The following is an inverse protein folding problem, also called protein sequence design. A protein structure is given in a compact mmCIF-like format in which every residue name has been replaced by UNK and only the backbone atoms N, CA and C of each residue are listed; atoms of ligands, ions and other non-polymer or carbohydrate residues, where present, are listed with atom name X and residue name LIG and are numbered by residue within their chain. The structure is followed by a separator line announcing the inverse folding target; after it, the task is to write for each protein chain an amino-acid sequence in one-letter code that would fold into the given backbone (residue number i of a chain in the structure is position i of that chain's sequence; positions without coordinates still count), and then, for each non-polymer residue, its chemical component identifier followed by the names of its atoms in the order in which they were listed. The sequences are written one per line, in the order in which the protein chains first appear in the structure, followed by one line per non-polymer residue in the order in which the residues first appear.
data_IF_177390166573
#
_entry.id   IF_177390166573
#
_cell.length_a   1.000
_cell.length_b   1.000
_cell.length_c   1.000
_cell.angle_alpha   90.00
_cell.angle_beta   90.00
_cell.angle_gamma   90.00
#
_symmetry.space_group_name_H-M   'P 1'
#
loop_
_entity.id
_entity.type
_entity.pdbx_description
1 polymer ?
#
# COMPACT_ATOMS: atom_id res chain seq x y z
N UNK A 1 -39.36 -2.53 -19.29
CA UNK A 1 -38.31 -2.78 -18.46
C UNK A 1 -36.67 -2.03 -18.92
N UNK A 2 -37.45 -1.10 -18.11
CA UNK A 2 -35.83 -0.50 -18.16
C UNK A 2 -34.77 -0.81 -17.35
N UNK A 3 -33.80 -0.86 -18.76
CA UNK A 3 -32.05 -1.24 -18.50
C UNK A 3 -31.28 -0.89 -17.77
N UNK A 4 -31.34 -0.83 -16.86
CA UNK A 4 -30.85 0.14 -15.79
C UNK A 4 -29.78 -0.54 -15.63
N UNK A 5 -28.62 -0.56 -16.63
CA UNK A 5 -27.47 -1.41 -16.40
C UNK A 5 -26.81 0.06 -15.20
N UNK A 6 -26.76 -0.22 -14.35
CA UNK A 6 -25.93 0.63 -13.36
C UNK A 6 -24.31 0.43 -13.91
N UNK A 7 -23.98 1.34 -14.28
CA UNK A 7 -22.63 0.77 -15.20
C UNK A 7 -21.38 1.02 -13.97
N UNK A 8 -21.02 -0.49 -13.39
CA UNK A 8 -19.96 -0.42 -12.22
C UNK A 8 -19.04 0.58 -12.18
N UNK A 9 -18.83 1.18 -11.39
CA UNK A 9 -18.00 2.54 -11.07
C UNK A 9 -16.53 1.86 -10.22
N UNK A 10 -15.29 2.60 -10.48
CA UNK A 10 -14.10 2.31 -9.28
C UNK A 10 -14.83 2.83 -8.19
N UNK A 11 -15.52 4.07 -8.12
CA UNK A 11 -15.99 4.69 -6.99
C UNK A 11 -16.99 4.06 -6.30
N UNK A 12 -18.05 3.27 -6.83
CA UNK A 12 -18.96 2.16 -5.97
C UNK A 12 -18.21 1.21 -5.50
N UNK A 13 -17.80 0.16 -6.10
CA UNK A 13 -16.75 -0.96 -6.23
C UNK A 13 -16.01 -0.55 -4.64
N UNK A 14 -15.40 1.06 -4.87
CA UNK A 14 -14.47 0.77 -3.55
C UNK A 14 -14.83 1.46 -2.42
N UNK A 15 -15.80 2.56 -2.68
CA UNK A 15 -16.27 3.27 -1.56
C UNK A 15 -15.63 4.63 -1.69
N UNK A 16 -15.70 5.03 -2.63
CA UNK A 16 -14.97 6.57 -3.45
C UNK A 16 -13.22 6.38 -3.27
N UNK A 17 -12.46 5.07 -2.75
CA UNK A 17 -11.02 5.11 -3.14
C UNK A 17 -10.76 4.36 -4.69
N UNK A 18 -9.77 4.94 -5.04
CA UNK A 18 -8.86 4.84 -5.87
C UNK A 18 -8.03 3.68 -5.50
N UNK A 19 -7.73 2.35 -6.27
CA UNK A 19 -7.10 1.32 -5.95
C UNK A 19 -5.77 1.65 -6.59
N UNK A 20 -4.47 2.11 -6.40
CA UNK A 20 -3.09 2.18 -6.88
C UNK A 20 -2.28 1.34 -6.41
N UNK A 21 -1.60 0.61 -7.53
CA UNK A 21 -1.02 -0.77 -7.10
C UNK A 21 0.66 0.23 -7.13
N UNK A 22 1.33 -0.52 -6.15
CA UNK A 22 2.19 0.20 -5.87
C UNK A 22 3.60 -0.71 -5.69
N UNK A 23 4.67 -0.78 -6.14
CA UNK A 23 5.59 -1.79 -5.86
C UNK A 23 7.41 -0.76 -5.96
N UNK A 24 7.83 -1.18 -5.33
CA UNK A 24 9.08 -0.50 -4.91
C UNK A 24 10.71 -1.28 -4.91
N UNK A 25 11.56 -1.03 -5.50
CA UNK A 25 12.92 -1.75 -5.07
C UNK A 25 13.85 -0.62 -4.21
N UNK A 26 14.07 -1.31 -3.71
CA UNK A 26 15.29 -0.75 -2.11
C UNK A 26 16.80 -1.38 -1.96
N UNK A 27 16.90 -0.41 -1.36
CA UNK A 27 18.84 -0.66 -0.84
C UNK A 27 18.86 -1.28 -0.04
N UNK A 28 17.61 -2.06 0.70
CA UNK A 28 17.68 -2.50 2.38
C UNK A 28 16.53 -2.79 2.88
N UNK A 29 16.08 -2.98 3.90
CA UNK A 29 14.71 -3.37 4.67
C UNK A 29 14.06 -2.23 5.89
N UNK A 30 15.07 -1.79 5.83
CA UNK A 30 14.83 -0.53 6.94
C UNK A 30 14.17 0.59 5.88
N UNK A 31 12.65 0.76 5.96
CA UNK A 31 12.84 2.27 5.22
C UNK A 31 12.66 3.71 5.77
N UNK A 32 13.62 3.80 6.92
CA UNK A 32 14.05 4.88 7.48
C UNK A 32 15.55 5.17 7.14
N UNK A 33 16.08 4.12 6.88
CA UNK A 33 17.54 4.21 6.79
C UNK A 33 17.79 3.83 5.04
N UNK A 34 17.36 2.89 4.71
CA UNK A 34 17.66 2.16 3.34
C UNK A 34 17.24 3.31 1.97
N UNK A 35 17.94 3.76 1.26
CA UNK A 35 17.13 4.21 -0.17
C UNK A 35 15.98 3.20 -0.65
N UNK A 36 15.29 4.30 -1.20
CA UNK A 36 14.06 3.49 -2.50
C UNK A 36 14.95 3.70 -3.78
N UNK A 37 15.13 3.16 -4.50
CA UNK A 37 15.76 2.88 -5.24
C UNK A 37 14.61 2.67 -7.27
N UNK A 38 13.98 2.35 -6.76
CA UNK A 38 13.09 2.28 -7.96
C UNK A 38 11.32 2.74 -7.71
N UNK A 39 10.09 3.17 -7.72
CA UNK A 39 9.30 3.21 -7.94
C UNK A 39 8.63 2.89 -8.84
N UNK A 40 7.22 2.09 -8.76
CA UNK A 40 6.30 2.21 -10.12
C UNK A 40 4.85 2.26 -9.31
N UNK A 41 4.00 3.16 -9.72
CA UNK A 41 2.56 2.79 -9.78
C UNK A 41 1.71 2.75 -10.65
N UNK A 42 0.60 2.62 -10.30
CA UNK A 42 -0.32 1.77 -11.86
C UNK A 42 -1.88 2.09 -11.27
N UNK A 43 -2.28 2.74 -11.85
CA UNK A 43 -4.37 2.88 -11.47
C UNK A 43 -4.55 1.49 -12.76
N UNK A 44 -6.11 1.48 -11.88
CA UNK A 44 -6.85 0.67 -12.33
C UNK A 44 -7.81 1.14 -12.68
N UNK A 45 -8.89 0.92 -13.71
CA UNK A 45 -10.23 1.41 -14.45
C UNK A 45 -10.95 0.38 -14.62
N UNK A 46 -12.40 0.37 -15.01
CA UNK A 46 -13.41 -0.35 -15.84
C UNK A 46 -12.97 -0.12 -16.96
N UNK A 47 -13.41 -1.18 -17.82
CA UNK A 47 -13.41 -1.11 -19.36
C UNK A 47 -15.16 -1.17 -19.73
N UNK A 48 -15.50 -1.03 -21.37
CA UNK A 48 -16.42 -0.95 -21.71
C UNK A 48 -17.18 -2.10 -21.15
N UNK A 49 -16.39 -3.39 -21.08
CA UNK A 49 -16.86 -4.70 -20.92
C UNK A 49 -17.26 -5.11 -19.27
N UNK A 50 -16.82 -3.58 -18.62
CA UNK A 50 -17.26 -4.52 -17.36
C UNK A 50 -16.18 -4.62 -16.20
N UNK A 51 -15.12 -5.17 -16.56
CA UNK A 51 -13.86 -5.71 -16.68
C UNK A 51 -12.85 -4.35 -15.94
N UNK A 52 -12.48 -4.89 -14.47
CA UNK A 52 -10.94 -4.36 -14.06
C UNK A 52 -10.01 -4.76 -15.14
N UNK A 53 -9.48 -3.34 -15.74
CA UNK A 53 -8.27 -3.72 -16.20
C UNK A 53 -7.11 -2.68 -15.58
N UNK A 54 -5.97 -2.96 -16.06
CA UNK A 54 -4.75 -2.18 -16.14
C UNK A 54 -5.05 -0.65 -16.47
N UNK A 55 -4.48 0.64 -16.05
CA UNK A 55 -4.90 1.54 -16.63
C UNK A 55 -3.40 2.35 -16.90
N UNK A 56 -3.37 3.89 -16.29
CA UNK A 56 -1.78 3.91 -16.19
C UNK A 56 -0.41 3.74 -15.63
N UNK A 57 0.32 3.34 -16.09
CA UNK A 57 1.74 3.24 -14.95
C UNK A 57 2.29 4.82 -14.90
N UNK A 58 3.37 4.86 -13.90
CA UNK A 58 4.44 5.74 -13.94
C UNK A 58 5.39 5.17 -12.73
N UNK A 59 6.54 5.28 -13.54
CA UNK A 59 7.53 4.71 -12.50
C UNK A 59 9.05 5.69 -12.72
N UNK A 60 9.80 5.35 -11.85
CA UNK A 60 11.17 6.34 -11.72
C UNK A 60 12.52 5.51 -11.02
N UNK A 61 13.59 5.37 -11.72
CA UNK A 61 14.48 5.16 -10.78
C UNK A 61 14.96 6.71 -9.82
N UNK A 62 15.52 6.26 -8.77
CA UNK A 62 15.26 6.91 -7.74
C UNK A 62 16.79 7.03 -7.42
N UNK A 63 17.50 8.24 -6.85
CA UNK A 63 18.67 8.64 -6.31
C UNK A 63 18.70 8.07 -5.02
N UNK A 64 19.85 7.40 -4.63
CA UNK A 64 20.20 7.21 -2.97
C UNK A 64 19.72 8.80 -2.22
N UNK A 65 19.06 8.87 -1.25
CA UNK A 65 19.14 10.03 -0.75
C UNK A 65 20.56 9.91 0.20
N UNK A 66 21.07 11.35 0.24
CA UNK A 66 22.18 11.77 1.22
C UNK A 66 21.67 10.84 2.48
N UNK A 67 23.40 9.81 2.98
CA UNK A 67 23.18 9.34 4.39
C UNK A 67 22.21 8.49 4.19
N UNK A 68 21.60 7.83 3.31
CA UNK A 68 21.15 6.67 3.46
C UNK A 68 21.76 4.91 3.32
N UNK A 69 21.50 3.99 4.00
CA UNK A 69 22.18 2.77 4.37
C UNK A 69 22.11 2.14 2.17
N UNK A 70 22.85 1.63 2.26
CA UNK A 70 23.49 0.60 1.31
C UNK A 70 23.18 -0.93 1.80
N UNK A 71 22.64 -1.53 1.39
CA UNK A 71 22.79 -3.14 1.64
C UNK A 71 23.25 -3.82 0.40
N UNK A 72 24.21 -4.17 0.59
CA UNK A 72 24.92 -5.16 -0.88
C UNK A 72 24.65 -6.24 -0.86
N UNK A 73 24.17 -7.56 -0.44
CA UNK A 73 23.09 -8.28 -0.51
C UNK A 73 21.68 -8.16 -1.49
N UNK A 74 21.16 -7.26 -0.79
CA UNK A 74 20.03 -6.81 -1.36
C UNK A 74 20.45 -6.05 -3.02
N UNK A 75 21.26 -5.31 -3.11
CA UNK A 75 21.61 -4.83 -4.51
C UNK A 75 22.44 -6.13 -5.33
N UNK A 76 22.83 -6.80 -4.99
CA UNK A 76 23.32 -8.45 -5.63
C UNK A 76 22.20 -9.24 -5.94
N UNK A 77 21.41 -8.91 -5.30
CA UNK A 77 20.32 -9.81 -5.55
C UNK A 77 19.47 -9.40 -6.76
N UNK A 78 18.86 -7.63 -6.31
CA UNK A 78 18.58 -7.38 -7.36
C UNK A 78 19.62 -7.09 -8.96
N UNK A 79 20.44 -7.00 -8.62
CA UNK A 79 21.51 -6.71 -9.82
C UNK A 79 21.49 -5.27 -10.48
N UNK A 80 21.00 -4.46 -9.44
CA UNK A 80 20.93 -3.17 -9.62
C UNK A 80 21.72 -2.31 -9.26
N UNK A 81 22.87 -1.70 -9.87
CA UNK A 81 23.97 -0.45 -9.09
C UNK A 81 22.93 0.86 -9.11
N UNK A 82 22.70 1.37 -8.03
CA UNK A 82 21.99 2.13 -7.70
C UNK A 82 22.27 3.25 -8.22
N UNK A 83 23.58 3.62 -8.40
CA UNK A 83 24.20 4.98 -8.74
C UNK A 83 24.69 5.13 -10.11
N UNK A 84 23.98 3.94 -10.79
CA UNK A 84 24.50 4.09 -12.43
C UNK A 84 23.50 5.41 -12.94
N UNK A 85 24.03 6.35 -13.58
CA UNK A 85 23.61 7.61 -14.08
C UNK A 85 22.61 7.16 -15.56
N UNK A 86 23.33 5.70 -16.23
CA UNK A 86 22.36 5.49 -17.19
C UNK A 86 21.06 5.21 -17.26
N UNK A 87 20.80 4.74 -15.44
CA UNK A 87 18.99 4.76 -15.96
C UNK A 87 18.65 6.27 -14.91
N UNK A 88 18.90 7.14 -15.55
CA UNK A 88 18.54 8.43 -15.88
C UNK A 88 17.31 8.55 -14.38
N UNK A 89 18.64 8.80 -13.46
CA UNK A 89 18.41 8.60 -11.58
C UNK A 89 17.56 9.76 -11.91
N UNK A 90 16.50 10.25 -10.48
CA UNK A 90 15.82 11.31 -9.99
C UNK A 90 15.95 11.06 -8.46
N UNK A 91 15.57 12.70 -7.95
CA UNK A 91 15.69 12.41 -6.83
C UNK A 91 13.77 12.01 -6.35
N UNK A 92 13.72 11.27 -5.12
CA UNK A 92 12.50 11.19 -4.29
C UNK A 92 11.53 12.45 -4.68
N UNK A 93 11.62 13.78 -4.38
CA UNK A 93 10.90 14.33 -4.88
C UNK A 93 10.45 14.85 -6.34
N UNK A 94 11.30 14.45 -7.38
CA UNK A 94 11.32 14.87 -8.33
C UNK A 94 10.60 13.49 -9.21
N UNK A 95 10.55 12.27 -8.45
CA UNK A 95 9.55 11.19 -8.98
C UNK A 95 8.29 10.96 -8.33
N UNK A 96 8.36 11.08 -6.55
CA UNK A 96 6.93 11.21 -6.29
C UNK A 96 5.95 12.30 -6.25
N UNK A 97 6.40 13.40 -6.25
CA UNK A 97 5.70 14.41 -6.40
C UNK A 97 4.50 14.99 -7.86
N UNK A 98 5.33 14.60 -9.01
CA UNK A 98 4.12 14.25 -10.38
C UNK A 98 3.47 13.17 -10.41
N UNK A 99 3.76 12.14 -9.60
CA UNK A 99 3.06 10.98 -9.52
C UNK A 99 2.04 10.72 -8.77
N UNK A 100 2.22 11.45 -7.73
CA UNK A 100 0.77 12.08 -6.59
C UNK A 100 0.56 13.18 -7.29
N UNK A 101 0.98 13.73 -8.00
CA UNK A 101 -0.35 14.97 -8.90
C UNK A 101 -0.83 14.25 -9.68
N UNK A 102 0.06 13.20 -10.59
CA UNK A 102 -1.20 12.51 -11.52
C UNK A 102 -1.96 11.76 -10.74
N UNK A 103 -2.36 10.89 -10.17
CA UNK A 103 -3.11 10.75 -8.96
C UNK A 103 -3.94 10.93 -9.24
N UNK A 104 -3.86 11.86 -8.53
CA UNK A 104 -4.91 13.03 -8.21
C UNK A 104 -5.46 13.78 -9.12
N UNK A 105 -5.35 13.50 -10.29
CA UNK A 105 -5.87 13.56 -11.69
C UNK A 105 -7.12 12.64 -11.65
N UNK A 106 -6.59 11.55 -11.65
CA UNK A 106 -6.69 10.30 -12.13
C UNK A 106 -8.18 10.13 -10.74
N UNK A 107 -7.99 10.57 -9.52
CA UNK A 107 -8.69 10.49 -8.16
C UNK A 107 -9.67 11.06 -9.17
N UNK A 108 -9.65 12.17 -9.33
CA UNK A 108 -11.11 13.20 -10.40
C UNK A 108 -11.94 12.94 -11.03
N UNK A 109 -10.90 12.26 -12.41
CA UNK A 109 -11.60 11.43 -13.08
C UNK A 109 -12.37 10.22 -13.29
N UNK A 110 -11.90 9.42 -12.09
CA UNK A 110 -12.63 8.23 -11.51
C UNK A 110 -13.78 8.71 -10.23
N UNK A 111 -14.50 9.90 -10.06
CA UNK A 111 -15.11 10.07 -8.90
C UNK A 111 -14.37 9.70 -7.54
N UNK A 112 -13.32 9.14 -7.15
CA UNK A 112 -12.87 9.43 -6.30
C UNK A 112 -12.09 10.03 -5.30
N UNK A 113 -11.93 9.94 -4.07
CA UNK A 113 -11.79 10.59 -2.53
C UNK A 113 -10.45 10.45 -2.61
N UNK A 114 -9.95 9.27 -2.53
CA UNK A 114 -8.49 9.02 -2.14
C UNK A 114 -7.80 7.70 -2.60
N UNK A 115 -6.74 7.57 -2.79
CA UNK A 115 -6.34 6.25 -3.08
C UNK A 115 -6.03 5.70 -2.03
N UNK A 116 -6.00 4.19 -2.17
CA UNK A 116 -5.54 3.33 -1.57
C UNK A 116 -4.46 2.70 -2.33
N UNK A 117 -3.11 1.84 -1.30
CA UNK A 117 -2.53 1.62 -2.09
C UNK A 117 -2.77 -0.11 -2.19
N UNK A 118 -2.45 -0.79 -2.89
CA UNK A 118 -2.35 -2.27 -3.17
C UNK A 118 -0.46 -2.55 -3.47
N UNK A 119 -0.68 -3.46 -3.08
CA UNK A 119 0.42 -3.74 -3.01
C UNK A 119 0.65 -5.61 -2.82
N UNK A 120 2.02 -6.47 -3.36
CA UNK A 120 2.03 -7.76 -2.99
C UNK A 120 2.77 -7.90 -1.56
N UNK A 121 2.57 -7.95 -0.88
CA UNK A 121 2.89 -7.95 0.80
C UNK A 121 3.00 -5.88 0.82
N UNK A 122 2.16 -5.47 0.72
CA UNK A 122 1.86 -3.90 0.91
C UNK A 122 2.30 -3.43 1.75
N UNK A 123 2.20 -3.87 2.91
CA UNK A 123 3.08 -3.16 4.08
C UNK A 123 4.47 -2.33 3.76
N UNK A 124 4.84 -3.60 3.08
CA UNK A 124 6.46 -3.00 2.84
C UNK A 124 6.82 -2.02 1.63
N UNK A 125 5.70 -2.22 0.52
CA UNK A 125 5.77 -0.52 -0.25
C UNK A 125 5.29 0.73 0.26
N UNK A 126 4.21 0.18 1.48
CA UNK A 126 3.58 1.67 2.03
C UNK A 126 5.00 2.28 3.18
N UNK A 127 5.45 1.29 3.61
CA UNK A 127 6.15 1.62 4.98
C UNK A 127 7.42 2.58 3.98
N UNK A 128 7.83 2.35 2.74
CA UNK A 128 8.98 2.80 2.09
C UNK A 128 8.62 3.97 1.71
N UNK A 129 7.15 4.06 0.76
CA UNK A 129 6.53 5.33 0.00
C UNK A 129 6.05 6.29 1.20
N UNK A 130 5.88 5.98 2.48
CA UNK A 130 5.42 6.42 3.72
C UNK A 130 6.34 7.55 4.24
N UNK A 131 8.05 6.85 4.41
CA UNK A 131 9.26 7.60 4.51
C UNK A 131 9.19 8.40 3.95
N UNK A 132 9.69 8.21 2.56
CA UNK A 132 9.76 8.92 1.39
C UNK A 132 8.93 10.42 1.57
N UNK A 133 7.65 9.87 1.91
CA UNK A 133 6.91 11.34 2.18
C UNK A 133 6.81 11.85 3.51
N UNK A 134 7.78 11.06 4.40
CA UNK A 134 7.61 12.08 5.75
C UNK A 134 9.36 13.20 5.27
N UNK A 135 10.20 12.34 4.80
CA UNK A 135 11.68 12.83 4.31
C UNK A 135 11.28 14.25 3.62
N UNK A 136 10.62 13.98 3.04
CA UNK A 136 10.26 15.11 2.03
C UNK A 136 9.00 16.30 2.44
N UNK A 137 8.52 15.91 3.61
CA UNK A 137 7.61 16.71 4.47
C UNK A 137 6.39 16.77 3.36
N UNK A 138 6.04 15.82 2.65
CA UNK A 138 4.68 16.06 1.30
C UNK A 138 3.41 15.10 2.08
N UNK A 139 3.27 14.88 3.75
CA UNK A 139 1.81 14.63 3.53
C UNK A 139 0.57 15.03 3.23
N UNK A 140 0.39 16.51 3.33
CA UNK A 140 -0.64 16.78 2.47
C UNK A 140 -0.43 16.85 0.85
N UNK A 141 0.58 16.49 0.59
CA UNK A 141 0.28 16.10 -0.84
C UNK A 141 0.48 14.64 -2.01
N UNK A 142 0.35 14.07 -0.39
CA UNK A 142 0.32 12.15 -0.99
C UNK A 142 -1.35 12.23 -1.23
N UNK A 143 -1.45 11.78 -1.77
CA UNK A 143 -3.24 10.94 -2.70
C UNK A 143 -3.59 10.06 -1.56
N UNK A 144 -2.67 9.26 -0.89
CA UNK A 144 -2.51 8.12 -0.51
C UNK A 144 -3.25 8.06 0.79
N UNK A 145 -4.53 6.85 1.36
CA UNK A 145 -4.92 6.53 2.83
C UNK A 145 -3.62 6.59 3.69
N UNK A 146 -3.34 6.70 4.95
CA UNK A 146 -1.77 6.81 5.95
C UNK A 146 -2.03 5.52 6.17
N UNK A 147 -2.71 4.39 6.61
CA UNK A 147 -2.80 3.17 6.92
C UNK A 147 -3.72 1.95 6.67
N UNK A 148 -4.66 2.44 5.21
CA UNK A 148 -5.37 1.19 4.72
C UNK A 148 -4.60 1.17 3.66
N UNK A 149 -4.12 -0.33 3.17
CA UNK A 149 -3.61 -1.40 2.34
C UNK A 149 -4.62 -2.10 1.30
N UNK A 150 -4.32 -2.43 0.22
CA UNK A 150 -4.96 -3.98 0.06
C UNK A 150 -3.84 -4.53 -0.69
N UNK A 151 -3.73 -5.95 0.16
CA UNK A 151 -2.39 -6.46 0.11
C UNK A 151 -2.75 -8.17 -0.91
N UNK A 152 -2.36 -7.57 -2.03
CA UNK A 152 -2.52 -9.18 -2.96
C UNK A 152 -2.00 -10.26 -3.08
N UNK A 153 -0.95 -10.34 -1.90
CA UNK A 153 -0.27 -11.72 -1.12
C UNK A 153 -1.63 -12.38 -0.45
N UNK A 154 -2.48 -11.75 0.11
CA UNK A 154 -3.68 -12.11 1.36
C UNK A 154 -4.50 -12.41 0.41
N UNK A 155 -4.95 -11.53 -0.70
CA UNK A 155 -6.09 -11.81 -1.81
C UNK A 155 -5.73 -13.32 -2.38
N UNK A 156 -4.16 -13.59 -2.58
CA UNK A 156 -4.03 -14.30 -3.73
C UNK A 156 -3.98 -15.47 -3.07
N UNK A 157 -4.11 -15.90 -1.75
CA UNK A 157 -3.98 -17.02 -0.66
C UNK A 157 -5.22 -17.22 -0.66
N UNK A 158 -6.19 -16.19 -0.44
CA UNK A 158 -7.26 -16.51 -0.73
C UNK A 158 -8.34 -17.26 -1.83
N UNK A 159 -7.60 -16.88 -2.54
CA UNK A 159 -8.29 -17.56 -3.79
C UNK A 159 -7.96 -18.03 -5.16
N UNK A 160 -6.36 -17.93 -4.81
CA UNK A 160 -5.62 -18.75 -5.89
C UNK A 160 -4.71 -19.90 -4.88
N UNK A 161 -4.99 -20.02 -3.66
CA UNK A 161 -3.93 -20.83 -2.89
C UNK A 161 -2.31 -20.55 -2.75
N UNK A 162 -2.34 -19.32 -3.35
CA UNK A 162 -0.72 -18.70 -3.69
C UNK A 162 -0.39 -17.89 -3.08
N UNK A 163 0.71 -17.22 -2.41
CA UNK A 163 1.20 -15.83 -1.98
C UNK A 163 2.61 -15.57 -2.47
N UNK A 164 3.15 -15.87 -3.43
CA UNK A 164 4.16 -15.91 -3.92
C UNK A 164 3.59 -15.20 -5.52
N UNK A 165 4.09 -14.03 -6.01
CA UNK A 165 3.51 -13.18 -6.91
C UNK A 165 3.89 -14.02 -8.33
N UNK A 166 4.79 -14.59 -8.50
CA UNK A 166 5.01 -15.73 -10.18
C UNK A 166 3.87 -16.31 -10.04
N UNK A 167 4.06 -17.17 -8.91
CA UNK A 167 3.04 -18.56 -8.65
C UNK A 167 1.34 -18.21 -9.09
N UNK A 168 0.84 -17.50 -8.03
CA UNK A 168 -0.51 -16.27 -7.90
C UNK A 168 -0.42 -15.75 -9.57
N UNK A 169 0.26 -15.12 -9.97
CA UNK A 169 -0.42 -15.11 -11.42
C UNK A 169 0.22 -15.74 -12.72
N UNK A 170 0.80 -16.97 -12.22
CA UNK A 170 0.16 -18.88 -13.16
C UNK A 170 -1.26 -19.02 -12.71
N UNK A 171 -1.60 -19.21 -11.58
CA UNK A 171 -2.86 -19.58 -11.14
C UNK A 171 -4.32 -18.65 -11.68
N UNK A 172 -3.90 -17.71 -11.50
CA UNK A 172 -5.00 -16.88 -12.27
C UNK A 172 -4.23 -16.34 -14.00
N UNK A 173 -4.05 -17.31 -14.53
CA UNK A 173 -3.40 -17.07 -15.43
C UNK A 173 -2.67 -15.77 -16.76
N UNK A 174 -2.22 -15.23 -15.69
CA UNK A 174 -1.49 -14.39 -15.83
C UNK A 174 -0.20 -14.44 -16.48
N UNK A 175 0.13 -13.55 -17.10
CA UNK A 175 1.71 -14.62 -18.06
C UNK A 175 2.89 -13.60 -17.35
N UNK A 176 3.67 -14.32 -16.46
CA UNK A 176 5.21 -13.95 -15.94
C UNK A 176 6.04 -14.37 -16.29
N UNK A 177 7.19 -13.56 -16.69
CA UNK A 177 8.29 -13.59 -17.20
C UNK A 177 9.43 -13.58 -16.36
N UNK A 178 10.31 -14.48 -15.46
CA UNK A 178 10.95 -14.69 -14.53
C UNK A 178 12.00 -14.11 -15.14
N UNK A 179 12.79 -13.85 -16.14
CA UNK A 179 13.56 -13.15 -16.05
C UNK A 179 13.53 -11.12 -16.51
N UNK A 180 12.35 -10.80 -16.64
CA UNK A 180 11.84 -9.47 -16.47
C UNK A 180 11.34 -9.47 -14.79
N UNK A 181 11.47 -10.38 -13.66
CA UNK A 181 11.20 -9.88 -12.53
C UNK A 181 12.36 -8.89 -12.02
N UNK A 182 11.50 -8.54 -10.84
CA UNK A 182 13.11 -7.29 -9.94
C UNK A 182 12.68 -5.89 -10.49
N UNK A 183 11.42 -5.47 -11.03
CA UNK A 183 11.71 -4.52 -11.54
C UNK A 183 10.33 -3.52 -11.43
N UNK A 184 10.37 -2.76 -10.45
CA UNK A 184 9.13 -2.20 -9.91
C UNK A 184 8.41 -1.87 -10.95
N UNK A 185 8.53 -0.89 -12.76
CA UNK A 185 7.55 -1.25 -13.52
C UNK A 185 6.89 -2.54 -13.86
N UNK A 186 7.95 -3.72 -13.60
CA UNK A 186 7.21 -4.79 -14.49
C UNK A 186 6.75 -5.23 -13.42
N UNK A 187 7.17 -5.63 -12.35
CA UNK A 187 6.40 -6.21 -11.11
C UNK A 187 4.95 -5.29 -10.73
N UNK A 188 4.71 -4.11 -10.51
CA UNK A 188 3.63 -3.20 -10.77
C UNK A 188 2.32 -3.85 -11.74
N UNK A 189 2.91 -3.74 -12.97
CA UNK A 189 2.34 -4.50 -14.47
C UNK A 189 1.57 -5.57 -13.85
N UNK A 190 2.30 -6.95 -13.77
CA UNK A 190 2.03 -7.93 -13.23
C UNK A 190 1.28 -8.29 -12.22
N UNK A 191 1.66 -7.25 -11.35
CA UNK A 191 0.85 -7.28 -9.96
C UNK A 191 -0.64 -6.66 -10.18
N UNK A 192 -1.10 -6.21 -11.23
CA UNK A 192 -1.58 -4.93 -11.60
C UNK A 192 -3.03 -5.93 -12.05
N UNK A 193 -2.61 -6.92 -12.95
CA UNK A 193 -3.20 -7.65 -13.80
C UNK A 193 -3.51 -9.22 -12.81
N UNK A 194 -3.18 -9.47 -12.32
CA UNK A 194 -3.44 -10.36 -11.22
C UNK A 194 -4.19 -9.82 -10.34
N UNK A 195 -4.20 -8.49 -9.62
CA UNK A 195 -5.22 -7.88 -8.73
C UNK A 195 -6.56 -7.93 -9.80
N UNK A 196 -6.56 -6.97 -10.95
CA UNK A 196 -7.78 -6.96 -12.13
C UNK A 196 -8.32 -8.65 -12.23
N UNK A 197 -7.55 -9.64 -12.31
CA UNK A 197 -8.16 -10.80 -12.45
C UNK A 197 -8.80 -11.79 -10.94
N UNK A 198 -8.30 -11.20 -10.07
CA UNK A 198 -8.57 -11.43 -8.78
C UNK A 198 -10.11 -10.87 -8.31
N UNK A 199 -10.13 -9.53 -8.74
CA UNK A 199 -11.52 -9.00 -9.01
C UNK A 199 -12.68 -9.15 -10.12
N UNK A 200 -12.25 -9.65 -10.84
CA UNK A 200 -12.81 -9.62 -12.25
C UNK A 200 -13.64 -11.27 -11.72
N UNK A 201 -12.55 -12.07 -10.88
CA UNK A 201 -13.13 -13.63 -10.95
C UNK A 201 -14.39 -13.91 -9.95
N UNK A 202 -13.78 -12.81 -8.83
CA UNK A 202 -14.89 -12.35 -7.47
C UNK A 202 -15.61 -12.00 -8.22
N UNK A 203 -16.01 -10.94 -8.62
CA UNK A 203 -17.55 -10.67 -8.93
C UNK A 203 -18.08 -11.28 -10.20
N UNK A 204 -17.58 -11.76 -10.87
CA UNK A 204 -18.26 -13.02 -11.97
C UNK A 204 -19.46 -14.28 -10.35
N UNK A 205 -18.40 -14.81 -9.64
CA UNK A 205 -19.03 -15.45 -8.49
C UNK A 205 -19.98 -14.75 -7.56
N UNK A 206 -19.82 -13.53 -6.90
CA UNK A 206 -20.30 -13.43 -5.79
C UNK A 206 -21.25 -12.33 -6.26
N UNK A 207 -21.00 -11.36 -7.20
CA UNK A 207 -21.27 -10.19 -7.93
C UNK A 207 -20.93 -8.86 -7.08
N UNK A 208 -21.22 -7.97 -7.09
CA UNK A 208 -20.83 -6.48 -6.49
C UNK A 208 -21.20 -6.60 -5.28
N UNK A 209 -20.27 -6.52 -4.05
CA UNK A 209 -21.00 -5.81 -3.14
C UNK A 209 -22.46 -4.71 -2.86
N UNK A 210 -23.34 -5.00 -1.61
CA UNK A 210 -24.07 -3.98 -1.87
C UNK A 210 -23.35 -2.66 -1.00
N UNK A 211 -24.21 -1.69 -1.27
CA UNK A 211 -23.93 -0.65 -0.37
C UNK A 211 -24.49 -1.19 1.10
N UNK A 212 -23.72 -0.91 1.90
CA UNK A 212 -24.13 -0.98 2.90
C UNK A 212 -23.89 0.59 3.84
N UNK A 213 -25.56 1.03 4.21
CA UNK A 213 -25.53 2.29 4.38
C UNK A 213 -25.87 2.36 5.89
N UNK A 214 -24.71 2.39 6.54
CA UNK A 214 -24.67 2.44 8.12
C UNK A 214 -24.67 4.07 8.34
N UNK A 215 -25.01 4.69 8.97
CA UNK A 215 -24.85 6.36 9.65
C UNK A 215 -23.85 5.69 10.42
N UNK A 216 -22.70 5.49 10.86
CA UNK A 216 -21.55 5.91 11.61
C UNK A 216 -21.70 6.77 12.46
N UNK A 217 -22.85 7.19 14.01
CA UNK A 217 -22.65 8.05 14.78
C UNK A 217 -21.21 8.26 15.28
N UNK A 218 -20.41 9.20 14.81
CA UNK A 218 -19.44 9.00 16.12
C UNK A 218 -19.18 9.58 16.82
N UNK A 219 -20.57 10.49 17.15
CA UNK A 219 -20.36 11.42 18.48
C UNK A 219 -21.16 10.44 19.48
N UNK A 220 -21.49 8.83 18.86
CA UNK A 220 -22.26 8.14 20.11
C UNK A 220 -21.33 7.48 20.45
N UNK A 221 -19.96 7.08 19.97
CA UNK A 221 -19.56 6.46 20.87
C UNK A 221 -19.01 6.31 22.54
N UNK A 222 -20.02 5.72 22.68
CA UNK A 222 -19.98 6.03 24.13
C UNK A 222 -18.79 4.54 24.80
N UNK A 223 -17.58 4.98 23.92
CA UNK A 223 -16.20 4.46 24.82
C UNK A 223 -16.23 4.79 26.86
N UNK A 224 -17.52 4.20 27.64
CA UNK A 224 -17.12 4.32 28.66
C UNK A 224 -15.52 4.36 29.11
N UNK A 225 -14.93 4.60 29.65
CA UNK A 225 -13.59 4.70 30.48
C UNK A 225 -14.23 4.04 31.10
N UNK A 226 -14.01 2.61 31.60
CA UNK A 226 -14.20 2.10 33.11
C UNK A 226 -12.80 2.59 33.84
N UNK A 227 -12.89 3.34 34.83
CA UNK A 227 -12.44 4.36 35.37
C UNK A 227 -12.72 3.61 36.35
N UNK A 228 -12.17 2.35 36.39
CA UNK A 228 -12.12 1.59 38.02
C UNK A 228 -10.86 0.52 37.91
N UNK A 229 -9.60 1.46 38.01
CA UNK A 229 -8.39 1.05 38.90
C UNK A 229 -7.99 2.01 39.75
N UNK A 230 -9.15 1.92 41.14
CA UNK A 230 -8.98 2.16 42.42
C UNK A 230 -7.63 1.49 42.73
N UNK A 231 -6.42 2.30 42.98
CA UNK A 231 -5.27 2.69 43.09
C UNK A 231 -5.18 2.30 45.07
N UNK A 232 -5.41 0.98 45.73
CA UNK A 232 -5.24 1.00 46.91
C UNK A 232 -3.82 0.87 47.38
N UNK A 233 -3.19 2.52 47.33
CA UNK A 233 -2.06 2.32 47.81
C UNK A 233 -1.93 2.35 49.94
N UNK A 234 -2.38 1.27 50.56
CA UNK A 234 -2.29 1.06 51.69
C UNK A 234 -0.36 1.41 51.83
N UNK A 235 -0.59 2.57 52.46
CA UNK A 235 0.19 3.34 53.72
C UNK A 235 0.91 2.45 54.91
N UNK A 236 1.58 1.63 54.74
CA UNK A 236 2.55 0.96 56.15
C UNK A 236 3.45 1.81 56.67
N UNK A 237 3.09 1.95 57.03
CA UNK A 237 4.33 3.67 58.68
C UNK A 237 4.87 1.87 59.27
N UNK A 238 6.12 1.96 59.20
CA UNK A 238 6.84 1.04 60.32
C UNK A 238 7.42 2.34 61.37
N UNK A 239 7.05 1.76 62.37
CA UNK A 239 7.48 2.35 63.78
C UNK A 239 8.99 2.18 63.70
N UNK A 240 9.95 3.17 63.88
CA UNK A 240 11.03 2.78 64.69
C UNK A 240 11.17 2.83 66.35
N UNK A 241 11.24 1.56 67.09
CA UNK A 241 12.17 1.76 67.80
C UNK A 241 13.19 1.13 68.28
N UNK A 242 14.37 1.70 68.68
CA UNK A 242 15.47 1.89 69.34
C UNK A 242 15.56 -0.18 70.17
N UNK A 243 16.48 -0.79 70.43
CA UNK A 243 16.86 -0.79 71.11
C UNK A 243 18.48 -1.16 70.91
N UNK A 244 19.63 -0.67 71.85
CA UNK A 244 20.97 -1.04 72.51
C UNK A 244 21.00 -2.19 72.65
N UNK A 245 22.20 -2.76 72.88
CA UNK A 245 23.18 -2.93 73.75
C UNK A 245 23.81 -4.31 73.12
N UNK A 246 25.23 -4.22 73.19
CA UNK A 246 26.15 -5.14 73.78
C UNK A 246 26.99 -5.49 72.53
#
# INVERSE_FOLDING_TARGET
MEDISNKLTIKDRFRGFLPVVVDVETAGLDPKKSALIEVAMMTVKIDEKGQFVPDEIFSANIRPFEGSEICQKNIDFLHIDPFDESRNLVTESDALLPMFKAIKKKLKEQGCKRAILVGHNAHFDHSFIFAAIERLKAASKSPFHPFSVIDTASLSMLVLGQSVLQKACYAAKVDFDQNCAHGAAYDTLKETELFCAILNRFTKFCGMPEPVDIEIDYNNSNIKESSDVSADNQDSKSDSSDNSGK
#
